data_IF_177942439547
#
_entry.id   IF_177942439547
#
_cell.length_a   1.000
_cell.length_b   1.000
_cell.length_c   1.000
_cell.angle_alpha   90.00
_cell.angle_beta   90.00
_cell.angle_gamma   90.00
#
_symmetry.space_group_name_H-M   'P 1'
#
loop_
_entity.id
_entity.type
_entity.pdbx_description
1 polymer ?
#
# COMPACT_ATOMS: atom_id res chain seq x y z
N UNK A 1 -25.29 -17.65 -33.73
CA UNK A 1 -24.68 -17.30 -32.48
C UNK A 1 -23.29 -17.00 -32.44
N UNK A 2 -23.49 -15.68 -32.43
CA UNK A 2 -21.61 -15.51 -32.80
C UNK A 2 -21.08 -14.86 -30.55
N UNK A 3 -20.55 -15.87 -30.45
CA UNK A 3 -19.89 -15.95 -29.15
C UNK A 3 -18.78 -14.86 -29.19
N UNK A 4 -18.85 -13.68 -28.77
CA UNK A 4 -17.84 -12.26 -28.67
C UNK A 4 -17.31 -12.95 -27.18
N UNK A 5 -15.91 -13.88 -27.48
CA UNK A 5 -14.71 -13.48 -26.55
C UNK A 5 -14.15 -12.55 -26.46
N UNK A 6 -14.14 -11.82 -25.19
CA UNK A 6 -13.87 -10.39 -24.68
C UNK A 6 -12.60 -11.39 -23.85
N UNK A 7 -11.36 -10.93 -25.05
CA UNK A 7 -9.98 -11.28 -24.62
C UNK A 7 -9.87 -10.00 -23.90
N UNK A 8 -9.68 -10.12 -22.42
CA UNK A 8 -9.58 -9.29 -21.47
C UNK A 8 -8.07 -9.00 -21.29
N UNK A 9 -7.37 -8.53 -21.48
CA UNK A 9 -5.78 -8.54 -20.89
C UNK A 9 -5.01 -8.98 -19.90
N UNK A 10 -5.15 -10.57 -19.45
CA UNK A 10 -4.74 -11.31 -18.72
C UNK A 10 -3.87 -12.24 -19.16
N UNK A 11 -2.33 -12.68 -19.02
CA UNK A 11 -1.67 -13.37 -19.48
C UNK A 11 -1.76 -14.78 -18.63
N UNK A 12 -1.16 -15.89 -19.32
CA UNK A 12 -1.36 -17.36 -18.40
C UNK A 12 0.33 -17.21 -18.03
N UNK A 13 0.51 -17.78 -16.94
CA UNK A 13 2.09 -17.64 -16.36
C UNK A 13 1.94 -19.15 -16.84
N UNK A 14 2.71 -19.93 -17.22
CA UNK A 14 3.03 -21.02 -17.05
C UNK A 14 4.25 -21.42 -16.26
N UNK A 15 4.40 -22.33 -15.29
CA UNK A 15 5.52 -22.85 -14.17
C UNK A 15 5.31 -24.16 -14.69
N UNK A 16 6.36 -24.89 -15.56
CA UNK A 16 6.51 -26.22 -15.29
C UNK A 16 7.56 -26.99 -14.41
N UNK A 17 7.29 -27.32 -13.17
CA UNK A 17 7.72 -28.25 -12.48
C UNK A 17 8.17 -29.78 -13.09
N UNK A 18 8.54 -30.73 -12.98
CA UNK A 18 8.72 -32.17 -13.52
C UNK A 18 7.43 -33.33 -12.54
N UNK A 19 6.73 -32.95 -12.82
CA UNK A 19 5.83 -33.52 -12.78
C UNK A 19 3.85 -32.72 -12.38
N UNK A 20 4.11 -31.51 -12.33
CA UNK A 20 3.08 -30.65 -11.92
C UNK A 20 2.87 -29.23 -12.48
N UNK A 21 1.63 -29.36 -13.43
CA UNK A 21 1.25 -28.49 -14.21
C UNK A 21 0.28 -27.80 -13.37
N UNK A 22 0.81 -25.92 -12.90
CA UNK A 22 0.03 -25.03 -12.14
C UNK A 22 0.11 -24.00 -12.88
N UNK A 23 -1.66 -24.04 -13.77
CA UNK A 23 -2.00 -22.86 -14.21
C UNK A 23 -2.20 -21.17 -14.07
N UNK A 24 -1.79 -20.54 -13.63
CA UNK A 24 -2.34 -19.45 -13.08
C UNK A 24 -2.66 -18.23 -13.94
N UNK A 25 -3.95 -18.56 -13.73
CA UNK A 25 -5.05 -17.50 -14.10
C UNK A 25 -5.06 -15.84 -13.56
N UNK A 26 -4.45 -14.85 -14.41
CA UNK A 26 -4.61 -13.72 -13.84
C UNK A 26 -5.47 -13.08 -12.67
N UNK A 27 -6.83 -13.60 -12.29
CA UNK A 27 -7.42 -13.76 -11.43
C UNK A 27 -8.32 -15.06 -10.95
N UNK A 28 -7.50 -15.23 -9.48
CA UNK A 28 -8.57 -16.05 -8.63
C UNK A 28 -8.90 -17.55 -8.46
N UNK A 29 -8.92 -18.02 -9.76
CA UNK A 29 -8.62 -19.74 -10.00
C UNK A 29 -7.50 -20.50 -10.05
N UNK A 30 -7.29 -20.94 -8.85
CA UNK A 30 -6.47 -21.81 -8.99
C UNK A 30 -7.05 -23.38 -9.30
N UNK A 31 -7.30 -23.62 -10.39
CA UNK A 31 -7.63 -25.13 -11.20
C UNK A 31 -6.57 -25.90 -10.96
N UNK A 32 -6.77 -26.95 -9.90
CA UNK A 32 -5.90 -28.04 -10.13
C UNK A 32 -5.98 -29.24 -10.97
N UNK A 33 -5.03 -29.19 -12.04
CA UNK A 33 -5.22 -30.08 -13.08
C UNK A 33 -4.00 -30.91 -12.72
N UNK A 34 -3.95 -31.99 -11.37
CA UNK A 34 -3.64 -33.54 -11.16
C UNK A 34 -3.79 -33.82 -9.89
N UNK A 35 -4.23 -34.71 -10.12
CA UNK A 35 -4.59 -35.28 -8.67
C UNK A 35 -3.18 -35.28 -7.80
N UNK A 36 -2.67 -35.24 -6.68
CA UNK A 36 -1.66 -35.05 -6.18
C UNK A 36 -1.42 -36.67 -5.68
N UNK A 37 -0.25 -37.08 -5.97
CA UNK A 37 -0.06 -38.96 -5.23
C UNK A 37 -0.06 -38.44 -3.77
N UNK A 38 -0.75 -39.17 -3.55
CA UNK A 38 -0.95 -39.10 -1.54
C UNK A 38 0.39 -39.79 -0.94
N UNK A 39 1.11 -40.07 -1.75
CA UNK A 39 2.94 -40.78 -0.93
C UNK A 39 3.87 -39.89 -1.13
N UNK A 40 3.90 -38.44 -1.00
CA UNK A 40 4.82 -37.51 -1.31
C UNK A 40 5.04 -37.24 0.04
N UNK A 41 6.25 -37.30 0.98
CA UNK A 41 6.26 -36.77 2.07
C UNK A 41 5.76 -34.98 2.42
N UNK A 42 4.77 -34.72 2.76
CA UNK A 42 4.84 -33.03 2.92
C UNK A 42 5.95 -32.35 3.98
N UNK A 43 7.08 -32.99 4.43
CA UNK A 43 8.04 -32.51 4.86
C UNK A 43 9.55 -32.35 4.10
N UNK A 44 8.98 -32.26 2.94
CA UNK A 44 10.26 -32.13 1.77
C UNK A 44 10.05 -30.75 1.31
N UNK A 45 10.82 -29.96 1.03
CA UNK A 45 11.12 -28.68 -0.07
C UNK A 45 10.72 -28.97 -1.09
N UNK A 46 9.46 -28.71 -1.51
CA UNK A 46 9.20 -28.47 -2.85
C UNK A 46 8.68 -27.20 -3.34
N UNK A 47 9.68 -26.37 -3.21
CA UNK A 47 8.70 -24.90 -2.98
C UNK A 47 9.51 -24.89 -5.01
N UNK A 48 8.99 -24.36 -5.68
CA UNK A 48 9.21 -23.90 -7.07
C UNK A 48 9.78 -22.58 -7.07
N UNK A 49 10.88 -22.58 -7.79
CA UNK A 49 12.14 -21.44 -8.42
C UNK A 49 11.08 -20.14 -8.33
N UNK A 50 11.64 -19.33 -8.23
CA UNK A 50 10.95 -17.92 -8.16
C UNK A 50 10.93 -17.65 -10.08
N UNK A 51 10.08 -16.94 -10.47
CA UNK A 51 9.54 -16.93 -11.76
C UNK A 51 10.21 -15.90 -12.19
N UNK A 52 10.78 -15.68 -13.64
CA UNK A 52 10.83 -14.35 -14.33
C UNK A 52 9.71 -13.72 -14.57
N UNK A 53 9.57 -12.82 -13.84
CA UNK A 53 8.22 -11.79 -14.36
C UNK A 53 8.44 -10.70 -15.26
N UNK A 54 9.54 -10.59 -15.77
CA UNK A 54 9.99 -9.69 -16.60
C UNK A 54 9.19 -10.09 -18.20
N UNK A 55 8.73 -9.03 -18.90
CA UNK A 55 8.42 -9.50 -20.16
C UNK A 55 7.96 -8.23 -21.08
N UNK A 56 8.49 -8.59 -22.22
CA UNK A 56 8.62 -7.48 -23.33
C UNK A 56 7.37 -6.24 -23.33
N UNK A 57 7.66 -4.94 -23.30
CA UNK A 57 6.70 -3.62 -22.70
C UNK A 57 6.15 -3.43 -21.19
N UNK A 58 6.67 -4.48 -20.78
CA UNK A 58 5.93 -4.50 -18.72
C UNK A 58 7.23 -4.01 -18.31
N UNK A 59 6.30 -2.90 -17.78
CA UNK A 59 7.20 -1.98 -16.88
C UNK A 59 8.16 -2.56 -15.55
N UNK A 60 8.63 -2.24 -15.15
CA UNK A 60 9.47 -2.88 -13.39
C UNK A 60 9.12 -2.37 -12.92
N UNK A 61 8.03 -1.30 -12.41
CA UNK A 61 7.14 -1.32 -11.52
C UNK A 61 6.08 -2.41 -11.25
N UNK A 62 5.41 -2.95 -12.63
CA UNK A 62 4.39 -3.73 -12.53
C UNK A 62 5.27 -5.58 -12.29
N UNK A 63 6.36 -5.56 -13.09
CA UNK A 63 7.61 -7.13 -12.74
C UNK A 63 7.52 -7.08 -11.15
N UNK A 64 7.15 -5.93 -10.84
CA UNK A 64 7.60 -6.01 -9.09
C UNK A 64 6.45 -6.59 -8.75
N UNK A 65 5.62 -5.74 -8.89
CA UNK A 65 4.55 -6.36 -8.41
C UNK A 65 3.55 -7.49 -7.87
N UNK A 66 4.25 -8.55 -9.33
CA UNK A 66 4.27 -9.69 -9.62
C UNK A 66 4.71 -10.42 -9.04
N UNK A 67 6.04 -9.75 -8.58
CA UNK A 67 6.89 -10.88 -7.49
C UNK A 67 6.72 -10.56 -5.90
N UNK A 68 6.30 -9.07 -5.69
CA UNK A 68 5.47 -9.31 -4.54
C UNK A 68 4.17 -10.08 -4.31
N UNK A 69 3.74 -10.33 -5.04
CA UNK A 69 2.11 -11.33 -4.80
C UNK A 69 2.73 -12.77 -5.02
N UNK A 70 3.60 -12.98 -5.31
CA UNK A 70 4.43 -14.77 -5.77
C UNK A 70 5.08 -14.72 -4.23
N UNK A 71 5.51 -13.67 -3.80
CA UNK A 71 6.29 -14.00 -2.76
C UNK A 71 5.46 -14.24 -1.37
N UNK A 72 4.04 -13.70 -0.87
CA UNK A 72 2.67 -13.28 -0.53
C UNK A 72 2.24 -15.06 -0.69
N UNK A 73 1.88 -15.60 -1.62
CA UNK A 73 1.54 -16.86 -2.19
C UNK A 73 3.03 -17.83 -2.08
N UNK A 74 4.07 -17.74 -1.79
CA UNK A 74 5.00 -18.61 -1.59
C UNK A 74 4.76 -18.81 -0.03
N UNK A 75 4.69 -17.51 0.75
CA UNK A 75 4.84 -17.70 2.32
C UNK A 75 3.25 -17.94 2.86
N UNK A 76 2.63 -18.52 1.86
CA UNK A 76 1.04 -19.12 2.66
C UNK A 76 1.11 -20.94 2.57
N UNK A 77 2.43 -20.60 1.30
CA UNK A 77 1.82 -21.97 0.29
C UNK A 77 3.26 -23.09 1.76
N UNK A 78 4.74 -22.64 1.95
CA UNK A 78 5.09 -22.69 3.06
C UNK A 78 4.59 -23.07 4.54
N UNK A 79 3.72 -22.19 4.74
CA UNK A 79 3.03 -22.30 6.20
C UNK A 79 2.00 -23.90 6.07
N UNK A 80 1.73 -23.44 4.75
CA UNK A 80 0.30 -24.77 4.39
C UNK A 80 1.27 -26.16 4.59
N UNK A 81 2.56 -26.21 3.94
CA UNK A 81 3.51 -27.08 3.91
C UNK A 81 3.77 -27.29 5.68
N UNK A 82 4.33 -26.95 6.12
CA UNK A 82 4.73 -26.89 7.05
C UNK A 82 3.79 -27.63 8.12
N UNK A 83 2.60 -26.66 8.41
CA UNK A 83 1.59 -27.19 8.78
C UNK A 83 0.91 -29.01 8.59
N UNK A 84 0.90 -28.80 7.35
CA UNK A 84 1.11 -30.36 6.66
C UNK A 84 1.91 -31.48 7.71
N UNK A 85 3.30 -31.09 7.41
CA UNK A 85 4.60 -31.67 7.81
C UNK A 85 4.34 -32.00 9.32
N UNK A 86 3.94 -31.13 9.73
CA UNK A 86 3.64 -31.40 11.34
C UNK A 86 2.65 -32.44 12.23
N UNK A 87 1.05 -31.71 11.24
CA UNK A 87 0.62 -33.27 11.21
C UNK A 87 0.65 -34.31 10.59
N UNK A 88 1.72 -34.59 9.53
CA UNK A 88 1.93 -36.01 9.27
C UNK A 88 2.75 -36.80 10.25
N UNK A 89 3.93 -35.59 11.06
CA UNK A 89 4.85 -36.49 12.01
C UNK A 89 3.80 -36.67 13.11
N UNK A 90 3.09 -35.65 13.52
CA UNK A 90 2.37 -35.89 14.65
C UNK A 90 1.69 -37.09 14.53
N UNK A 91 0.82 -37.82 13.20
CA UNK A 91 0.00 -38.95 12.82
C UNK A 91 1.05 -40.19 13.26
N UNK A 92 2.29 -39.71 12.44
CA UNK A 92 3.38 -40.98 12.75
C UNK A 92 3.74 -40.92 14.09
N UNK A 93 3.57 -40.44 14.62
CA UNK A 93 4.45 -40.09 16.30
C UNK A 93 3.59 -40.06 17.90
N UNK A 94 2.51 -40.57 17.52
CA UNK A 94 1.47 -40.47 18.95
C UNK A 94 0.96 -38.84 19.63
N UNK A 95 0.05 -38.64 19.67
CA UNK A 95 -0.63 -37.21 20.48
C UNK A 95 -1.12 -36.19 19.81
N UNK A 96 -2.21 -36.16 20.21
CA UNK A 96 -3.15 -34.73 19.76
C UNK A 96 -3.12 -33.21 20.34
N UNK A 97 -3.19 -32.43 20.28
CA UNK A 97 -3.86 -31.34 20.99
C UNK A 97 -4.67 -30.46 19.92
N UNK A 98 -5.63 -29.71 20.61
CA UNK A 98 -6.57 -29.04 19.99
C UNK A 98 -6.30 -27.73 19.49
N UNK A 99 -6.68 -27.20 18.92
CA UNK A 99 -6.21 -25.69 18.55
C UNK A 99 -7.90 -24.65 18.85
N UNK A 100 -7.87 -23.70 19.22
CA UNK A 100 -9.07 -22.26 18.89
C UNK A 100 -9.29 -21.46 18.02
N UNK A 101 -9.73 -20.69 17.17
CA UNK A 101 -10.46 -19.68 17.01
C UNK A 101 -11.15 -18.59 18.02
N UNK A 102 -10.49 -17.25 17.62
CA UNK A 102 -11.89 -15.93 18.11
C UNK A 102 -11.95 -15.23 16.75
N UNK A 103 -13.45 -14.47 16.76
CA UNK A 103 -14.28 -14.04 15.86
C UNK A 103 -14.49 -12.47 16.67
N UNK A 104 -14.80 -11.71 15.66
CA UNK A 104 -15.36 -10.30 15.72
C UNK A 104 -15.29 -9.22 15.68
N UNK A 105 -15.74 -8.04 14.96
CA UNK A 105 -16.09 -6.98 15.11
C UNK A 105 -14.61 -6.06 14.61
N UNK A 106 -14.92 -4.70 13.86
CA UNK A 106 -13.89 -3.96 13.35
C UNK A 106 -13.26 -2.73 13.53
N UNK A 107 -11.94 -2.80 13.93
CA UNK A 107 -11.47 -1.67 13.43
C UNK A 107 -10.25 -2.74 12.28
N UNK A 108 -9.12 -1.86 12.07
CA UNK A 108 -8.32 -2.65 10.57
C UNK A 108 -8.27 -3.74 11.12
N UNK A 109 -7.83 -4.49 10.69
CA UNK A 109 -7.34 -6.34 10.80
C UNK A 109 -5.97 -6.23 10.73
N UNK A 110 -4.91 -6.56 11.37
CA UNK A 110 -3.38 -6.63 11.21
C UNK A 110 -2.93 -7.28 9.81
N UNK A 111 -2.37 -6.39 9.21
CA UNK A 111 -1.81 -6.99 8.13
C UNK A 111 -2.93 -6.54 7.17
N UNK A 112 -4.04 -5.46 6.93
CA UNK A 112 -5.22 -5.00 6.47
C UNK A 112 -4.51 -4.44 5.45
N UNK A 113 -3.52 -3.36 5.78
CA UNK A 113 -2.39 -2.40 4.84
C UNK A 113 -1.18 -2.49 5.06
N UNK A 114 -0.15 -3.38 4.63
CA UNK A 114 0.52 -3.86 5.38
C UNK A 114 1.61 -2.82 4.15
N UNK A 115 1.71 -2.13 3.74
CA UNK A 115 2.46 -1.29 3.18
C UNK A 115 2.43 0.05 3.73
N UNK A 116 1.62 0.19 4.91
CA UNK A 116 1.56 1.89 5.32
C UNK A 116 2.43 2.20 6.71
N UNK A 117 3.23 2.95 6.07
CA UNK A 117 4.61 3.75 6.72
C UNK A 117 4.09 5.22 7.46
N UNK A 118 4.27 5.20 8.69
CA UNK A 118 3.98 6.10 9.29
C UNK A 118 5.76 6.87 9.65
N UNK A 119 5.43 8.60 9.05
CA UNK A 119 7.12 9.77 9.06
C UNK A 119 6.65 10.03 10.23
N UNK A 120 8.04 10.33 10.94
CA UNK A 120 8.18 10.33 11.94
C UNK A 120 9.40 11.11 12.66
N UNK A 121 8.90 12.46 12.77
CA UNK A 121 9.76 13.17 13.37
C UNK A 121 10.44 13.40 15.18
N UNK A 122 11.78 13.60 15.42
CA UNK A 122 12.25 13.78 16.54
C UNK A 122 11.23 14.51 17.48
N UNK A 123 10.64 14.31 18.55
CA UNK A 123 10.33 15.51 19.12
C UNK A 123 11.22 16.22 20.14
N UNK A 124 11.20 17.78 20.84
CA UNK A 124 12.01 18.21 21.14
C UNK A 124 11.83 17.52 22.96
N UNK A 125 11.25 16.59 23.14
CA UNK A 125 11.41 16.09 24.54
C UNK A 125 11.65 14.27 24.33
N UNK A 126 12.30 14.09 22.58
CA UNK A 126 13.02 13.08 22.48
C UNK A 126 12.26 11.89 22.19
N UNK A 127 10.42 12.01 22.07
CA UNK A 127 9.89 11.24 21.41
C UNK A 127 9.91 10.98 20.11
N UNK A 128 9.32 9.85 19.20
CA UNK A 128 8.59 10.24 18.05
C UNK A 128 7.68 11.05 18.05
N UNK A 129 7.29 11.97 16.66
CA UNK A 129 5.77 12.62 16.32
C UNK A 129 5.41 12.26 14.65
N UNK A 130 4.59 11.51 14.39
CA UNK A 130 4.21 10.99 13.15
C UNK A 130 3.18 12.35 12.69
N UNK A 131 3.78 12.65 11.54
CA UNK A 131 2.24 13.73 10.91
C UNK A 131 2.47 13.63 9.55
N UNK A 132 2.94 12.72 8.67
CA UNK A 132 2.58 12.06 7.69
C UNK A 132 2.60 10.49 7.41
N UNK A 133 1.64 10.00 6.59
CA UNK A 133 1.56 8.73 6.11
C UNK A 133 3.18 8.44 5.04
N UNK A 134 2.98 7.28 4.74
CA UNK A 134 3.84 6.92 3.40
C UNK A 134 3.38 5.64 2.74
N UNK A 135 3.90 5.16 1.62
CA UNK A 135 3.56 3.47 1.12
C UNK A 135 5.24 2.97 0.75
N UNK A 136 4.76 1.81 1.46
CA UNK A 136 6.11 0.81 1.31
C UNK A 136 6.03 0.52 -0.15
N UNK A 137 7.00 0.64 -0.89
CA UNK A 137 6.89 0.10 -2.64
C UNK A 137 8.23 -0.81 -2.87
N UNK A 138 9.25 -0.84 -1.79
CA UNK A 138 10.46 -1.99 -2.31
C UNK A 138 11.27 -2.31 -0.87
N UNK A 139 11.94 -2.88 -1.05
CA UNK A 139 12.31 -3.54 0.66
C UNK A 139 13.70 -2.10 1.10
N UNK A 140 13.40 -1.02 0.19
CA UNK A 140 14.30 -0.03 0.62
C UNK A 140 13.62 1.50 0.33
N UNK A 141 12.33 1.54 -0.23
CA UNK A 141 12.10 3.12 -1.13
C UNK A 141 10.79 3.05 -0.73
N UNK A 142 9.91 3.94 -0.03
CA UNK A 142 8.64 4.44 0.02
C UNK A 142 8.18 5.11 -0.56
N UNK A 143 6.84 5.85 -0.62
CA UNK A 143 6.65 6.97 -1.30
C UNK A 143 5.91 7.43 -0.40
N UNK A 144 5.94 8.94 -0.83
CA UNK A 144 5.13 9.89 0.03
C UNK A 144 4.69 11.40 -0.58
N UNK A 145 4.35 12.65 -0.06
CA UNK A 145 3.92 14.04 -0.75
C UNK A 145 5.78 14.25 -0.31
N UNK A 146 5.84 15.40 -1.24
CA UNK A 146 7.00 16.03 -1.42
C UNK A 146 7.07 17.47 0.28
N UNK A 147 5.86 17.95 0.24
CA UNK A 147 5.59 18.50 1.35
C UNK A 147 6.13 17.56 2.52
N UNK A 148 6.06 16.42 2.86
CA UNK A 148 6.58 15.66 4.14
C UNK A 148 7.76 15.56 4.28
N UNK A 149 8.41 16.05 3.18
CA UNK A 149 10.15 16.34 3.31
C UNK A 149 10.53 17.14 4.23
N UNK A 150 9.27 18.15 4.65
CA UNK A 150 10.04 18.86 5.95
C UNK A 150 8.81 19.71 6.26
N UNK A 151 9.26 19.96 7.60
CA UNK A 151 8.07 20.57 8.42
C UNK A 151 8.32 22.03 8.41
N UNK A 152 7.63 22.89 8.81
CA UNK A 152 7.86 24.48 8.63
C UNK A 152 8.76 24.80 9.74
N UNK A 153 10.13 25.48 9.50
CA UNK A 153 10.90 25.84 10.80
C UNK A 153 10.39 26.78 12.17
N UNK A 154 9.19 26.68 12.09
CA UNK A 154 8.81 27.54 12.95
C UNK A 154 7.81 26.50 13.93
N UNK A 155 7.80 25.36 13.49
CA UNK A 155 7.20 23.96 14.25
C UNK A 155 7.94 24.05 15.64
N UNK A 156 7.92 24.32 16.46
CA UNK A 156 8.41 23.86 17.70
C UNK A 156 8.32 22.65 18.43
N UNK A 157 7.24 21.73 18.09
CA UNK A 157 7.04 20.27 18.50
C UNK A 157 8.17 19.40 17.82
N UNK A 158 9.00 19.71 16.96
CA UNK A 158 10.11 18.62 16.65
C UNK A 158 11.63 19.50 16.80
N UNK A 159 12.53 18.74 16.94
CA UNK A 159 13.96 18.98 17.06
C UNK A 159 14.34 18.99 15.93
N UNK A 160 14.04 19.00 14.54
CA UNK A 160 14.67 18.75 13.25
C UNK A 160 13.38 18.93 12.26
N UNK A 161 13.42 19.63 11.49
CA UNK A 161 12.77 20.51 10.49
C UNK A 161 12.79 18.94 9.57
N UNK A 162 13.21 18.14 9.56
CA UNK A 162 13.16 16.99 8.03
C UNK A 162 12.84 15.58 9.42
N UNK A 163 12.00 14.64 8.70
CA UNK A 163 11.79 13.41 9.66
C UNK A 163 13.48 12.45 9.55
N UNK A 164 13.33 11.46 10.78
CA UNK A 164 14.07 10.98 11.03
C UNK A 164 13.93 9.17 10.42
N UNK A 165 12.73 8.96 10.76
CA UNK A 165 12.14 7.34 10.90
C UNK A 165 11.11 7.43 10.11
N UNK A 166 10.45 6.14 9.31
CA UNK A 166 9.41 5.23 9.30
C UNK A 166 9.40 4.35 9.77
N UNK A 167 8.57 4.01 10.84
CA UNK A 167 7.44 3.17 11.73
C UNK A 167 6.66 2.41 10.43
N UNK A 168 6.59 1.01 10.81
CA UNK A 168 6.02 0.22 9.29
C UNK A 168 5.50 -0.50 10.18
N UNK A 169 4.35 -1.55 10.07
CA UNK A 169 3.58 -2.92 10.54
C UNK A 169 2.97 -2.51 11.85
N UNK A 170 2.57 -1.11 12.03
CA UNK A 170 2.40 -0.51 13.35
C UNK A 170 0.63 -0.39 12.84
N UNK A 171 0.17 -0.64 13.90
CA UNK A 171 -1.86 -0.09 13.79
C UNK A 171 -1.88 0.97 15.05
N UNK A 172 -1.25 0.58 15.74
CA UNK A 172 -1.12 2.32 17.13
C UNK A 172 -0.20 2.47 17.34
N UNK A 173 0.24 4.01 16.31
CA UNK A 173 1.57 4.52 16.59
C UNK A 173 1.98 5.26 17.63
N UNK A 174 0.70 5.28 18.92
CA UNK A 174 0.90 5.92 20.42
C UNK A 174 0.98 4.83 21.58
N UNK A 175 0.91 3.47 21.01
CA UNK A 175 1.30 2.48 21.82
C UNK A 175 1.73 1.35 21.39
N UNK A 176 3.02 1.40 21.17
CA UNK A 176 3.88 0.07 20.22
C UNK A 176 3.82 -1.05 21.01
N UNK A 177 3.06 -1.02 22.37
CA UNK A 177 3.55 -2.25 22.92
C UNK A 177 2.04 -3.00 22.96
N UNK A 178 1.55 -2.58 23.20
CA UNK A 178 -0.37 -3.08 23.84
C UNK A 178 -0.94 -4.09 22.64
N UNK A 179 -0.53 -4.41 21.52
CA UNK A 179 -0.54 -5.29 20.30
C UNK A 179 -0.43 -6.40 20.06
N UNK A 180 1.09 -7.17 20.98
CA UNK A 180 1.80 -7.84 20.66
C UNK A 180 2.40 -8.00 19.57
N UNK A 181 2.38 -7.03 18.70
CA UNK A 181 3.55 -6.24 16.93
C UNK A 181 4.50 -6.23 17.72
N UNK A 182 5.88 -5.81 17.31
CA UNK A 182 6.48 -5.36 17.18
C UNK A 182 6.64 -4.54 15.42
N UNK A 183 6.73 -3.46 15.67
CA UNK A 183 6.80 -2.69 14.54
C UNK A 183 8.51 -2.28 13.90
N UNK A 184 8.44 -2.23 12.83
CA UNK A 184 9.67 -1.95 12.29
C UNK A 184 10.13 -0.62 12.03
N UNK A 185 10.87 0.19 12.69
CA UNK A 185 11.31 1.49 12.76
C UNK A 185 12.66 1.65 11.83
N UNK A 186 12.69 2.31 10.83
CA UNK A 186 13.92 2.42 9.50
C UNK A 186 14.05 3.87 9.69
N UNK A 187 15.38 4.10 10.14
CA UNK A 187 15.98 4.92 9.34
C UNK A 187 15.95 5.68 8.10
N UNK A 188 15.80 7.04 7.60
CA UNK A 188 15.52 7.55 6.89
C UNK A 188 17.09 8.10 6.25
N UNK A 189 17.24 7.94 4.82
CA UNK A 189 19.03 8.09 4.33
C UNK A 189 18.87 9.10 3.55
N UNK A 190 17.47 9.11 2.74
CA UNK A 190 17.57 10.57 1.73
C UNK A 190 15.89 10.37 1.70
N UNK A 191 15.82 11.87 1.18
CA UNK A 191 14.36 11.55 0.92
C UNK A 191 14.28 12.79 -0.75
N UNK A 192 14.04 12.17 -1.85
CA UNK A 192 14.32 12.39 -2.69
C UNK A 192 13.07 13.35 -3.56
N UNK A 193 12.28 14.35 -3.42
CA UNK A 193 11.39 15.49 -4.07
C UNK A 193 11.62 15.13 -5.06
N UNK A 194 10.23 15.24 -6.48
CA UNK A 194 10.02 15.52 -7.51
C UNK A 194 10.56 17.35 -8.08
N UNK A 195 11.52 16.98 -9.11
CA UNK A 195 12.15 18.40 -9.18
C UNK A 195 11.52 19.59 -9.82
N UNK A 196 9.90 19.02 -10.21
CA UNK A 196 8.95 20.50 -10.02
C UNK A 196 8.33 20.40 -9.32
N UNK A 197 8.81 20.06 -7.51
CA UNK A 197 8.07 20.48 -6.52
C UNK A 197 8.23 21.45 -6.44
N UNK A 198 7.55 23.08 -6.23
CA UNK A 198 7.74 24.14 -5.53
C UNK A 198 6.72 24.61 -4.62
N UNK A 199 7.24 24.58 -3.30
CA UNK A 199 6.47 25.30 -2.21
C UNK A 199 6.70 26.30 -2.45
N UNK A 200 5.39 27.39 -2.14
CA UNK A 200 3.96 26.99 -1.42
C UNK A 200 3.46 26.11 -2.41
N UNK A 201 3.14 26.34 -3.88
CA UNK A 201 2.28 25.75 -4.73
C UNK A 201 2.16 24.06 -4.63
N UNK A 202 1.02 23.69 -5.01
CA UNK A 202 0.19 22.71 -4.86
C UNK A 202 0.31 21.50 -5.80
N UNK A 203 1.56 21.42 -7.26
CA UNK A 203 1.60 20.79 -7.84
C UNK A 203 3.17 19.74 -7.90
N UNK A 204 3.28 18.90 -8.69
CA UNK A 204 4.03 17.78 -8.28
C UNK A 204 4.66 17.17 -6.67
N UNK A 205 3.82 17.23 -6.14
CA UNK A 205 3.44 16.92 -4.74
C UNK A 205 3.84 15.38 -4.40
N UNK A 206 5.06 14.80 -4.37
CA UNK A 206 5.77 13.83 -4.55
C UNK A 206 7.04 13.22 -4.10
N UNK A 207 7.48 12.86 -3.27
CA UNK A 207 8.36 11.96 -3.31
C UNK A 207 8.78 10.63 -3.17
N UNK A 208 9.87 10.37 -2.72
CA UNK A 208 10.36 8.99 -2.56
C UNK A 208 11.27 9.06 -1.16
N UNK A 209 10.93 8.32 -0.26
CA UNK A 209 11.96 8.12 1.31
C UNK A 209 13.01 6.62 0.56
N UNK A 210 14.25 6.98 0.69
CA UNK A 210 15.43 5.56 0.51
C UNK A 210 15.32 5.81 2.55
N UNK A 211 15.52 4.31 2.99
CA UNK A 211 15.63 4.18 4.45
C UNK A 211 17.36 3.46 4.18
N UNK A 212 18.10 3.62 5.45
CA UNK A 212 19.26 2.91 5.31
C UNK A 212 19.44 1.00 5.37
N UNK A 213 18.52 0.87 5.54
CA UNK A 213 18.20 -0.95 6.15
C UNK A 213 16.79 -1.01 5.57
N UNK A 214 17.47 -2.39 4.50
CA UNK A 214 16.32 -3.56 3.86
C UNK A 214 15.02 -3.19 5.04
N UNK A 215 14.21 -3.42 4.33
CA UNK A 215 12.53 -3.67 5.33
C UNK A 215 12.40 -5.02 5.04
N UNK A 216 12.43 -5.74 6.03
CA UNK A 216 12.39 -7.19 6.34
C UNK A 216 10.00 -7.32 5.53
N UNK A 217 10.24 -8.19 4.86
CA UNK A 217 8.69 -8.44 4.45
C UNK A 217 8.11 -9.78 4.98
N UNK A 218 7.14 -9.45 6.02
CA UNK A 218 6.10 -10.29 6.78
C UNK A 218 4.66 -10.00 6.17
N UNK A 219 3.82 -10.51 7.16
CA UNK A 219 2.30 -10.79 6.89
C UNK A 219 1.58 -8.85 7.07
N UNK A 220 2.52 -8.41 7.77
CA UNK A 220 2.49 -6.93 8.43
C UNK A 220 3.04 -6.05 7.68
N UNK A 221 3.98 -6.37 6.92
CA UNK A 221 5.30 -5.42 6.43
C UNK A 221 5.21 -6.04 4.79
N UNK A 222 4.67 -5.27 3.65
CA UNK A 222 4.75 -5.59 2.23
C UNK A 222 4.70 -4.35 1.63
N UNK A 223 5.25 -4.67 0.48
CA UNK A 223 4.96 -3.36 -0.33
C UNK A 223 4.07 -3.56 -0.96
N UNK A 224 3.30 -2.75 -1.38
CA UNK A 224 2.15 -2.19 -2.20
C UNK A 224 2.70 -2.27 -3.79
N UNK A 225 1.68 -2.03 -4.57
CA UNK A 225 1.96 -2.36 -6.18
C UNK A 225 1.36 -1.00 -6.53
N UNK A 226 2.37 -0.23 -7.58
CA UNK A 226 1.90 1.43 -8.48
C UNK A 226 0.73 1.18 -9.70
N UNK A 227 -0.10 1.50 -9.39
CA UNK A 227 -1.40 1.64 -10.87
C UNK A 227 -0.53 2.70 -12.03
N UNK A 228 -0.18 2.02 -12.97
CA UNK A 228 0.73 2.46 -13.66
C UNK A 228 -0.48 3.07 -15.05
N UNK A 229 -1.43 2.89 -15.42
CA UNK A 229 -2.37 3.19 -16.46
C UNK A 229 -3.21 4.77 -15.62
N UNK A 230 -2.66 5.85 -16.55
CA UNK A 230 -3.54 6.90 -16.10
C UNK A 230 -4.95 6.81 -16.07
N UNK A 231 -5.96 6.19 -16.35
CA UNK A 231 -6.86 5.66 -16.89
C UNK A 231 -7.42 4.51 -15.23
N UNK A 232 -8.01 5.19 -14.12
CA UNK A 232 -8.49 4.07 -13.31
C UNK A 232 -9.83 3.62 -13.31
N UNK A 233 -10.43 3.77 -14.57
CA UNK A 233 -11.89 2.75 -14.62
C UNK A 233 -11.91 1.68 -14.52
N UNK A 234 -10.85 0.88 -15.04
CA UNK A 234 -10.81 -0.58 -14.82
C UNK A 234 -10.48 -0.89 -12.60
N UNK A 235 -10.37 -0.15 -12.65
CA UNK A 235 -10.55 -0.48 -10.63
C UNK A 235 -11.94 0.16 -10.19
N UNK A 236 -12.76 0.42 -10.70
CA UNK A 236 -14.24 0.99 -10.57
C UNK A 236 -14.04 2.35 -10.00
N UNK A 237 -14.86 2.82 -9.19
CA UNK A 237 -15.22 4.01 -9.18
C UNK A 237 -15.03 4.37 -7.31
N UNK A 238 -14.63 3.65 -7.00
CA UNK A 238 -14.30 3.71 -5.63
C UNK A 238 -13.08 3.59 -4.85
N UNK A 239 -12.39 4.15 -3.91
CA UNK A 239 -11.00 3.37 -3.34
C UNK A 239 -10.77 4.06 -2.16
N UNK A 240 -9.83 3.89 -1.33
CA UNK A 240 -10.11 3.50 0.22
C UNK A 240 -8.32 4.55 0.50
N UNK A 241 -8.68 5.67 1.35
CA UNK A 241 -8.02 5.94 2.05
C UNK A 241 -7.67 5.38 3.25
N UNK A 242 -6.39 5.59 4.14
CA UNK A 242 -5.51 5.14 5.14
C UNK A 242 -4.91 6.15 5.80
N UNK A 243 -4.83 6.06 7.11
CA UNK A 243 -4.23 6.90 7.66
C UNK A 243 -4.08 6.91 9.24
N UNK A 244 -3.47 8.02 9.74
CA UNK A 244 -3.55 8.51 10.77
C UNK A 244 -4.24 9.73 11.69
N UNK A 245 -4.57 10.40 10.92
CA UNK A 245 -5.16 11.41 11.07
C UNK A 245 -6.51 11.65 11.38
N UNK A 246 -6.63 13.28 11.87
CA UNK A 246 -7.82 13.47 12.03
C UNK A 246 -8.95 13.14 12.16
N UNK A 247 -9.66 12.80 12.96
CA UNK A 247 -10.98 11.75 12.83
C UNK A 247 -12.04 12.80 13.22
N UNK A 248 -11.99 14.10 13.82
CA UNK A 248 -13.26 14.25 13.94
C UNK A 248 -13.15 15.44 13.28
N UNK A 249 -14.34 16.05 12.57
CA UNK A 249 -14.70 17.35 11.59
C UNK A 249 -13.99 18.92 12.56
N UNK A 250 -13.61 19.50 11.70
CA UNK A 250 -12.64 21.17 12.68
C UNK A 250 -11.84 20.29 14.02
N UNK A 251 -11.93 19.34 14.34
CA UNK A 251 -11.02 18.88 15.52
C UNK A 251 -9.65 18.93 15.13
N UNK A 252 -8.83 18.39 16.59
CA UNK A 252 -7.53 18.75 15.97
C UNK A 252 -6.81 17.12 16.62
N UNK A 253 -8.05 16.02 17.16
CA UNK A 253 -7.10 15.31 17.83
C UNK A 253 -6.92 14.08 16.66
N UNK A 254 -5.79 13.42 16.47
CA UNK A 254 -5.29 12.62 15.71
C UNK A 254 -5.76 11.03 15.96
N UNK A 255 -5.84 9.95 14.67
CA UNK A 255 -6.53 8.62 15.59
C UNK A 255 -4.84 8.38 16.06
N UNK A 256 -4.66 7.32 17.28
CA UNK A 256 -3.87 6.75 17.12
C UNK A 256 -3.58 5.40 16.48
N UNK A 257 -4.81 4.91 16.07
CA UNK A 257 -4.77 3.88 15.67
C UNK A 257 -5.02 3.66 13.95
N UNK A 258 -4.37 2.94 13.14
CA UNK A 258 -4.71 3.14 11.53
C UNK A 258 -6.87 2.80 11.35
N UNK A 259 -6.71 4.04 10.74
CA UNK A 259 -8.15 4.51 10.05
C UNK A 259 -8.28 3.84 8.58
N UNK A 260 -9.53 3.22 7.86
CA UNK A 260 -9.32 3.17 6.94
C UNK A 260 -10.70 3.72 6.35
N UNK A 261 -11.01 4.52 5.19
CA UNK A 261 -12.15 4.81 4.89
C UNK A 261 -12.41 4.79 3.28
N UNK A 262 -13.31 4.61 2.65
CA UNK A 262 -14.00 4.39 1.30
C UNK A 262 -14.46 5.52 0.87
N UNK A 263 -14.05 6.28 -0.09
CA UNK A 263 -14.46 6.97 -0.87
C UNK A 263 -14.22 7.15 -2.38
N UNK A 264 -15.13 7.88 -3.01
CA UNK A 264 -15.71 7.83 -4.75
C UNK A 264 -14.19 8.77 -4.94
N UNK A 265 -14.01 8.50 -6.54
CA UNK A 265 -13.06 8.22 -7.48
C UNK A 265 -13.84 9.37 -8.15
N UNK A 266 -13.77 10.78 -8.40
CA UNK A 266 -14.72 11.93 -8.66
C UNK A 266 -13.92 12.43 -10.31
N UNK A 267 -14.80 12.26 -11.17
CA UNK A 267 -13.80 13.23 -12.82
C UNK A 267 -13.11 14.72 -12.34
N UNK A 268 -12.18 15.08 -13.49
CA UNK A 268 -11.63 15.72 -12.99
C UNK A 268 -12.70 17.36 -13.44
N UNK A 269 -13.04 17.28 -14.47
CA UNK A 269 -13.76 17.98 -14.34
C UNK A 269 -14.68 18.70 -13.80
N UNK A 270 -15.71 17.38 -12.72
CA UNK A 270 -16.47 17.41 -11.73
C UNK A 270 -15.81 18.37 -10.25
N UNK A 271 -14.74 18.04 -10.15
CA UNK A 271 -13.61 18.42 -9.36
C UNK A 271 -13.61 19.56 -9.13
N UNK A 272 -12.77 19.83 -10.98
CA UNK A 272 -12.45 21.19 -10.88
C UNK A 272 -13.96 22.33 -10.69
N UNK A 273 -15.39 22.18 -10.82
CA UNK A 273 -16.35 22.60 -11.04
C UNK A 273 -16.71 23.14 -9.52
N UNK A 274 -16.71 21.76 -8.54
CA UNK A 274 -16.74 22.17 -7.02
C UNK A 274 -15.20 22.89 -6.45
N UNK A 275 -14.47 22.91 -6.76
CA UNK A 275 -13.36 23.68 -6.35
C UNK A 275 -12.87 24.81 -6.68
N UNK A 276 -13.75 25.23 -7.45
CA UNK A 276 -13.37 26.35 -8.37
C UNK A 276 -13.48 27.82 -7.72
N UNK A 277 -14.30 27.74 -6.99
CA UNK A 277 -14.15 28.93 -5.36
C UNK A 277 -12.41 29.05 -4.43
N UNK A 278 -12.30 27.92 -4.22
CA UNK A 278 -11.17 27.37 -3.91
C UNK A 278 -9.18 27.98 -4.84
N UNK A 279 -9.26 28.58 -6.10
CA UNK A 279 -8.64 28.45 -6.79
C UNK A 279 -7.74 30.17 -6.50
N UNK A 280 -6.38 29.59 -6.13
CA UNK A 280 -5.56 30.90 -5.86
C UNK A 280 -4.48 31.19 -6.47
N UNK A 281 -3.14 31.90 -6.14
CA UNK A 281 -1.78 31.60 -6.80
C UNK A 281 -1.23 30.49 -6.66
N UNK A 282 -1.20 29.54 -5.18
CA UNK A 282 -1.21 28.70 -5.27
C UNK A 282 -1.40 27.42 -6.08
N UNK A 283 -2.55 27.43 -6.21
CA UNK A 283 -3.46 26.44 -6.99
C UNK A 283 -4.17 26.50 -8.09
N UNK A 284 -4.41 26.95 -9.39
CA UNK A 284 -5.31 27.53 -10.05
C UNK A 284 -6.03 26.33 -10.77
N UNK A 285 -6.34 25.20 -9.68
CA UNK A 285 -7.54 24.26 -10.51
C UNK A 285 -6.19 22.59 -10.44
N UNK A 286 -7.01 21.84 -10.64
CA UNK A 286 -6.56 20.34 -11.07
C UNK A 286 -5.59 20.03 -12.29
N UNK A 287 -4.72 19.67 -12.02
CA UNK A 287 -4.04 18.94 -13.57
C UNK A 287 -3.70 18.11 -13.71
N UNK A 288 -3.19 17.08 -14.94
CA UNK A 288 -3.70 16.29 -15.19
C UNK A 288 -2.89 15.04 -14.61
N UNK A 289 -1.61 15.94 -13.95
CA UNK A 289 -0.67 14.78 -12.69
C UNK A 289 -1.78 15.02 -11.50
N UNK A 290 -2.40 15.50 -11.31
CA UNK A 290 -3.92 15.27 -9.67
C UNK A 290 -5.06 14.58 -10.29
N UNK A 291 -5.44 13.93 -9.31
CA UNK A 291 -6.38 13.13 -8.71
C UNK A 291 -7.57 13.60 -7.71
N UNK A 292 -8.69 13.75 -8.10
CA UNK A 292 -10.16 14.24 -6.82
C UNK A 292 -10.64 12.61 -6.46
N UNK A 293 -10.46 12.62 -4.83
CA UNK A 293 -11.62 11.62 -4.42
C UNK A 293 -12.30 12.55 -3.15
N UNK A 294 -13.17 11.79 -2.46
CA UNK A 294 -14.05 12.40 -1.68
C UNK A 294 -14.97 11.48 -1.72
N UNK A 295 -15.84 12.01 -0.55
CA UNK A 295 -17.51 11.66 -0.17
C UNK A 295 -18.26 13.39 -0.63
N UNK A 296 -19.35 13.40 -1.56
CA UNK A 296 -19.66 14.60 -1.97
C UNK A 296 -20.46 14.80 -0.97
N UNK A 297 -21.27 14.06 0.45
CA UNK A 297 -22.37 13.94 0.74
C UNK A 297 -21.41 14.95 1.94
N UNK A 298 -20.10 14.55 2.29
CA UNK A 298 -19.22 14.52 3.29
C UNK A 298 -19.12 13.54 4.29
N UNK A 299 -18.33 13.85 5.40
CA UNK A 299 -18.52 12.84 6.67
C UNK A 299 -16.90 12.27 6.56
N UNK A 300 -16.56 11.96 5.60
CA UNK A 300 -15.47 11.43 5.34
C UNK A 300 -14.68 12.06 4.11
N UNK A 301 -13.14 11.92 4.55
CA UNK A 301 -12.11 12.81 4.00
C UNK A 301 -10.70 12.72 3.91
N UNK A 302 -9.75 12.55 3.32
CA UNK A 302 -8.25 12.59 4.15
C UNK A 302 -8.72 13.88 4.74
N UNK A 303 -7.46 14.30 5.88
CA UNK A 303 -7.56 15.36 7.00
C UNK A 303 -5.93 15.40 7.29
N UNK A 304 -6.10 16.23 8.08
CA UNK A 304 -4.16 16.46 8.86
C UNK A 304 -4.00 15.34 9.30
N UNK A 305 -2.74 14.93 9.14
CA UNK A 305 -1.81 13.79 9.83
C UNK A 305 -2.03 12.50 8.31
N UNK A 306 -3.07 12.63 7.17
CA UNK A 306 -3.32 11.59 6.26
C UNK A 306 -2.56 11.91 5.22
N UNK A 307 -1.42 12.93 5.41
CA UNK A 307 -0.27 13.63 3.81
C UNK A 307 0.29 12.45 3.72
N UNK A 308 0.42 12.07 2.42
CA UNK A 308 1.50 11.58 2.01
C UNK A 308 1.32 10.22 1.93
N UNK A 309 0.35 9.23 2.77
CA UNK A 309 -0.86 8.13 2.49
C UNK A 309 -1.41 8.11 1.09
N UNK A 310 -1.15 6.64 0.98
CA UNK A 310 -2.32 6.48 0.06
C UNK A 310 -3.57 6.57 -0.59
N UNK A 311 -4.20 7.04 -1.51
CA UNK A 311 -5.34 6.58 -2.49
C UNK A 311 -5.20 5.35 -2.94
N UNK A 312 -6.05 4.27 -2.53
CA UNK A 312 -5.12 2.84 -2.85
C UNK A 312 -6.53 1.71 -3.42
N UNK A 313 -6.69 0.63 -4.04
CA UNK A 313 -7.54 0.12 -4.55
C UNK A 313 -7.19 -1.50 -4.20
N UNK A 314 -7.85 -2.15 -3.20
CA UNK A 314 -7.47 -3.36 -2.89
C UNK A 314 -7.22 -4.43 -4.49
N UNK A 315 -6.38 -5.11 -3.82
CA UNK A 315 -6.13 -5.84 -5.62
C UNK A 315 -7.05 -7.30 -5.21
N UNK A 316 -7.57 -8.06 -5.75
CA UNK A 316 -8.49 -9.42 -5.51
C UNK A 316 -7.71 -10.50 -5.43
N UNK A 317 -6.60 -10.89 -4.37
CA UNK A 317 -6.04 -11.76 -4.25
C UNK A 317 -7.05 -12.94 -3.69
N UNK A 318 -6.64 -14.56 -3.67
CA UNK A 318 -7.33 -15.44 -2.80
C UNK A 318 -6.86 -15.50 -1.69
N UNK A 319 -7.89 -15.86 -0.73
CA UNK A 319 -7.95 -15.11 0.75
C UNK A 319 -6.44 -15.75 1.18
N UNK A 320 -5.85 -15.18 2.24
CA UNK A 320 -4.67 -15.49 2.59
C UNK A 320 -4.35 -15.24 4.16
N UNK A 321 -3.34 -15.79 5.16
CA UNK A 321 -3.71 -15.47 6.26
C UNK A 321 -1.90 -14.38 5.77
N UNK A 322 -1.63 -13.92 5.24
CA UNK A 322 -0.44 -13.26 5.21
C UNK A 322 -0.16 -11.79 4.98
N UNK A 323 -1.40 -11.50 4.74
CA UNK A 323 -1.42 -9.87 4.80
C UNK A 323 -2.38 -9.45 2.81
N UNK A 324 -2.60 -8.19 2.99
CA UNK A 324 -2.96 -8.00 1.38
C UNK A 324 -2.35 -7.03 0.68
N UNK A 325 -2.68 -7.12 -0.53
CA UNK A 325 -2.05 -6.18 -1.28
C UNK A 325 -3.45 -4.97 -2.37
N UNK A 326 -2.49 -4.00 -2.48
CA UNK A 326 -3.22 -2.89 -2.80
C UNK A 326 -2.41 -2.12 -4.42
N UNK A 327 -3.45 -1.58 -4.86
CA UNK A 327 -2.44 -0.73 -6.00
C UNK A 327 -2.73 0.54 -5.37
N UNK A 328 -1.68 1.47 -5.32
CA UNK A 328 -1.35 3.23 -4.82
C UNK A 328 -1.72 3.54 -6.69
N UNK A 329 -3.18 4.12 -5.98
CA UNK A 329 -3.29 4.85 -7.58
C UNK A 329 -3.12 6.41 -7.20
N UNK A 330 -2.71 6.79 -6.01
CA UNK A 330 -2.70 8.41 -5.46
C UNK A 330 -2.17 8.52 -4.30
N UNK A 331 -1.32 9.91 -4.12
CA UNK A 331 -0.80 10.30 -2.65
C UNK A 331 -1.56 11.20 -2.03
N UNK A 332 -1.99 11.74 -0.82
CA UNK A 332 -2.76 12.38 0.09
C UNK A 332 -1.98 13.72 -0.37
N UNK A 333 -2.46 14.59 -0.87
CA UNK A 333 -1.57 16.43 -1.17
C UNK A 333 -2.00 17.06 -0.28
N UNK A 334 -2.89 17.61 -0.62
CA UNK A 334 -4.36 18.40 0.24
C UNK A 334 -5.42 18.65 0.18
N UNK A 335 -6.37 19.33 0.70
CA UNK A 335 -7.88 19.53 0.66
C UNK A 335 -7.69 20.91 0.92
N UNK A 336 -9.16 21.45 0.88
CA UNK A 336 -9.80 22.91 0.93
C UNK A 336 -10.66 23.00 2.54
N UNK A 337 -10.35 21.96 2.74
CA UNK A 337 -11.12 21.27 4.14
C UNK A 337 -11.42 19.87 4.26
N UNK A 338 -11.75 19.53 5.89
CA UNK A 338 -11.41 18.00 5.98
C UNK A 338 -13.30 17.57 5.87
N UNK A 339 -13.81 16.67 5.50
CA UNK A 339 -15.32 16.21 5.42
C UNK A 339 -16.44 16.94 5.13
N UNK A 340 -16.15 17.91 4.27
CA UNK A 340 -17.17 19.24 3.99
C UNK A 340 -17.85 18.72 2.87
N UNK A 341 -19.32 18.72 3.09
CA UNK A 341 -19.77 18.56 1.48
C UNK A 341 -19.44 19.06 0.73
N UNK A 342 -19.35 18.20 -0.82
CA UNK A 342 -18.60 18.81 -2.45
C UNK A 342 -17.82 19.54 -2.28
N UNK A 343 -16.52 19.08 -1.05
CA UNK A 343 -15.55 19.11 -1.07
C UNK A 343 -14.58 18.20 -0.81
N UNK A 344 -14.14 17.55 -2.17
CA UNK A 344 -13.87 16.20 -2.24
C UNK A 344 -11.78 16.84 -1.84
N UNK A 345 -10.73 15.82 -1.65
CA UNK A 345 -9.71 15.56 -1.28
C UNK A 345 -8.61 15.88 -3.01
N UNK A 346 -7.69 16.38 -2.66
CA UNK A 346 -6.83 16.19 -4.18
C UNK A 346 -5.55 15.52 -3.81
N UNK A 347 -5.54 14.55 -4.84
CA UNK A 347 -4.09 13.54 -4.16
C UNK A 347 -3.41 13.50 -5.94
N UNK A 348 -1.94 13.27 -5.28
CA UNK A 348 -1.13 13.46 -6.59
C UNK A 348 -1.14 12.03 -7.39
N UNK A 349 -1.27 11.82 -8.65
CA UNK A 349 -1.65 11.15 -9.10
C UNK A 349 -0.47 9.86 -9.84
N UNK A 350 0.03 8.69 -9.30
CA UNK A 350 0.77 8.05 -9.17
C UNK A 350 0.64 7.80 -10.61
N UNK A 351 -0.15 7.35 -11.62
CA UNK A 351 0.29 7.35 -12.96
C UNK A 351 1.40 7.92 -13.83
N UNK A 352 1.35 9.05 -13.43
CA UNK A 352 1.70 10.68 -13.88
C UNK A 352 3.14 10.32 -13.85
N UNK A 353 3.71 10.00 -12.83
CA UNK A 353 5.09 9.80 -12.51
C UNK A 353 5.80 8.59 -12.00
N UNK A 354 5.13 7.32 -13.03
CA UNK A 354 5.92 6.07 -13.22
C UNK A 354 7.21 6.08 -13.42
N UNK A 355 7.58 6.87 -14.42
CA UNK A 355 9.03 7.06 -15.18
C UNK A 355 9.95 7.80 -13.99
N UNK A 356 9.54 8.44 -13.69
CA UNK A 356 10.25 9.05 -12.21
C UNK A 356 10.59 8.13 -10.62
N UNK A 357 9.41 7.42 -10.85
CA UNK A 357 9.27 6.65 -9.43
C UNK A 357 10.46 5.46 -10.22
N UNK A 358 10.09 5.14 -10.97
CA UNK A 358 10.73 3.98 -11.40
C UNK A 358 12.63 4.24 -11.68
N UNK A 359 13.08 5.23 -11.96
CA UNK A 359 14.24 5.91 -12.24
C UNK A 359 15.05 6.13 -11.03
N UNK A 360 14.00 6.60 -9.82
CA UNK A 360 14.70 6.58 -8.76
C UNK A 360 14.67 5.57 -7.57
N UNK A 361 13.88 4.48 -7.70
CA UNK A 361 13.78 3.12 -7.01
C UNK A 361 14.51 2.19 -7.55
N UNK A 362 14.25 1.85 -8.75
CA UNK A 362 14.80 0.56 -9.53
C UNK A 362 15.82 0.83 -10.63
N UNK A 363 16.14 1.93 -11.25
CA UNK A 363 17.47 2.50 -12.10
C UNK A 363 18.65 1.88 -11.40
N UNK A 364 19.11 0.72 -12.26
CA UNK A 364 20.79 0.01 -11.42
C UNK A 364 20.64 -1.21 -10.52
N UNK A 365 19.42 -1.76 -10.47
CA UNK A 365 19.04 -3.33 -10.70
C UNK A 365 18.99 -3.81 -11.82
#
# INVERSE_FOLDING_TARGET
>A
MKVLIILTLFEVIYVTGSSNKILYTSFGQITRIARADESENPCNDTTPPKPDFSAPGRRISEAKCYEYMWEIKKRQDDITRTTKCFEWIRTHQHGRPTVHYAVGGRPTTPGEFPHMGAVGWKAAVGTWIFKCGSSLISSKFLLTAAHCSKVSPRDTSVANPEPEIVRLGDKNIADVFSNGVYPQDVKIKRIVTHPNFSPPKKYFDIAIIEVTTEVIFTKLVQPACLWTNYDTSQLGTKATLTGWGVIESGGRKTSPELQAADVDIIDSDECQSLLRLYFNRLWRGVDLHQLCAGKLAGGVDACQGDSGGPLQVKIPLPVTSQGSMHYIIGITSFGAGCAQKNIPGIYTRVASFIDWIEDVVWRGL
#
